data_IF_022830177439
#
_entry.id   IF_022830177439
#
_cell.length_a   1.000
_cell.length_b   1.000
_cell.length_c   1.000
_cell.angle_alpha   90.00
_cell.angle_beta   90.00
_cell.angle_gamma   90.00
#
_symmetry.space_group_name_H-M   'P 1'
#
loop_
_entity.id
_entity.type
_entity.pdbx_description
1 polymer ?
#
# COMPACT_ATOMS: atom_id res chain seq x y z
N UNK A 1 17.91 -17.15 -24.04
CA UNK A 1 17.37 -17.79 -22.81
C UNK A 1 16.61 -18.54 -22.38
N UNK A 2 16.52 -19.29 -21.84
CA UNK A 2 14.88 -20.68 -21.42
C UNK A 2 14.66 -19.92 -20.35
N UNK A 3 13.15 -19.88 -19.95
CA UNK A 3 12.21 -19.82 -19.26
C UNK A 3 12.53 -20.91 -18.02
N UNK A 4 12.15 -21.06 -16.94
CA UNK A 4 11.80 -21.94 -15.78
C UNK A 4 10.85 -22.82 -16.35
N UNK A 5 9.80 -22.15 -16.94
CA UNK A 5 9.12 -22.91 -17.83
C UNK A 5 9.22 -24.23 -18.95
N UNK A 6 10.35 -23.23 -19.79
CA UNK A 6 10.56 -24.02 -20.74
C UNK A 6 11.82 -25.40 -20.59
N UNK A 7 12.20 -24.93 -19.18
CA UNK A 7 12.93 -26.54 -18.68
C UNK A 7 12.10 -27.44 -18.08
N UNK A 8 11.20 -27.28 -17.47
CA UNK A 8 10.29 -27.86 -17.10
C UNK A 8 9.03 -28.33 -17.73
N UNK A 9 8.60 -27.98 -19.11
CA UNK A 9 7.94 -28.38 -20.77
C UNK A 9 9.01 -29.47 -20.94
N UNK A 10 10.49 -29.46 -20.94
CA UNK A 10 10.76 -30.60 -21.44
C UNK A 10 11.34 -31.50 -20.99
N UNK A 11 11.43 -31.47 -19.34
CA UNK A 11 11.46 -32.85 -18.21
C UNK A 11 10.24 -33.19 -18.37
N UNK A 12 8.66 -33.06 -18.76
CA UNK A 12 7.59 -33.48 -18.81
C UNK A 12 7.56 -34.23 -20.08
N UNK A 13 8.62 -33.74 -21.16
CA UNK A 13 8.19 -34.27 -22.29
C UNK A 13 7.09 -33.79 -22.96
N UNK A 14 6.34 -32.17 -22.91
CA UNK A 14 5.25 -31.49 -23.66
C UNK A 14 6.28 -30.58 -24.30
N UNK A 15 7.09 -31.03 -26.10
CA UNK A 15 7.65 -30.24 -26.54
C UNK A 15 7.47 -29.65 -27.33
N UNK A 16 5.91 -29.55 -27.42
CA UNK A 16 5.06 -29.37 -28.65
C UNK A 16 4.06 -28.11 -28.21
N UNK A 17 3.67 -27.30 -28.96
CA UNK A 17 2.42 -26.46 -28.40
C UNK A 17 1.17 -27.15 -28.45
N UNK A 18 0.78 -28.21 -29.50
CA UNK A 18 -0.45 -29.13 -28.91
C UNK A 18 -0.08 -29.99 -27.66
N UNK A 19 0.60 -30.48 -27.59
CA UNK A 19 0.87 -31.78 -26.33
C UNK A 19 0.95 -30.56 -25.14
N UNK A 20 1.51 -29.09 -24.97
CA UNK A 20 1.20 -28.44 -24.01
C UNK A 20 0.04 -27.96 -23.90
N UNK A 21 -1.16 -28.01 -24.97
CA UNK A 21 -2.64 -27.32 -25.04
C UNK A 21 -3.36 -28.45 -24.32
N UNK A 22 -3.27 -29.74 -25.09
CA UNK A 22 -3.61 -30.84 -23.99
C UNK A 22 -3.37 -31.12 -22.71
N UNK A 23 -2.61 -30.71 -22.37
CA UNK A 23 -1.91 -31.01 -20.77
C UNK A 23 -2.54 -29.37 -20.50
N UNK A 24 -2.85 -28.55 -20.66
CA UNK A 24 -3.37 -27.23 -20.54
C UNK A 24 -4.72 -27.96 -19.88
N UNK A 25 -5.85 -27.59 -21.15
CA UNK A 25 -6.76 -27.99 -21.16
C UNK A 25 -7.06 -29.78 -19.76
N UNK A 26 -6.34 -29.99 -20.06
CA UNK A 26 -6.70 -31.53 -18.57
C UNK A 26 -6.66 -31.07 -17.46
N UNK A 27 -5.80 -29.97 -17.33
CA UNK A 27 -5.38 -28.81 -15.91
C UNK A 27 -6.88 -28.01 -15.78
N UNK A 28 -7.28 -27.36 -16.83
CA UNK A 28 -8.33 -26.65 -16.78
C UNK A 28 -9.72 -26.51 -16.62
N UNK A 29 -9.44 -28.41 -16.61
CA UNK A 29 -11.16 -29.13 -16.12
C UNK A 29 -11.43 -29.18 -15.15
N UNK A 30 -9.77 -29.32 -14.50
CA UNK A 30 -10.04 -29.84 -12.20
C UNK A 30 -10.49 -28.46 -11.91
N UNK A 31 -9.81 -27.03 -11.91
CA UNK A 31 -10.45 -25.78 -11.48
C UNK A 31 -11.91 -25.61 -11.04
N UNK A 32 -12.10 -24.72 -10.39
CA UNK A 32 -13.26 -24.60 -9.60
C UNK A 32 -13.48 -23.59 -9.91
N UNK A 33 -14.38 -22.50 -10.75
CA UNK A 33 -15.32 -22.81 -12.01
C UNK A 33 -14.14 -23.14 -12.52
N UNK A 34 -14.21 -24.56 -13.61
CA UNK A 34 -13.94 -25.33 -14.80
C UNK A 34 -13.62 -23.89 -15.91
N UNK A 35 -12.49 -24.07 -16.27
CA UNK A 35 -12.41 -23.12 -17.82
C UNK A 35 -12.24 -23.89 -18.83
N UNK A 36 -13.43 -23.75 -19.49
CA UNK A 36 -13.73 -23.88 -20.99
C UNK A 36 -12.71 -24.60 -21.79
N UNK A 37 -12.99 -25.77 -22.32
CA UNK A 37 -11.66 -26.22 -23.47
C UNK A 37 -11.67 -25.18 -24.73
N UNK A 38 -10.37 -24.57 -25.32
CA UNK A 38 -10.16 -23.72 -25.92
C UNK A 38 -9.82 -22.31 -26.26
N UNK A 39 -9.69 -22.24 -24.24
CA UNK A 39 -9.40 -21.21 -23.86
C UNK A 39 -7.97 -21.25 -23.42
N UNK A 40 -7.22 -21.96 -24.24
CA UNK A 40 -5.62 -22.09 -23.85
C UNK A 40 -4.62 -21.13 -24.29
N UNK A 41 -3.64 -21.10 -23.93
CA UNK A 41 -2.92 -19.84 -24.56
C UNK A 41 -2.31 -20.02 -26.43
N UNK A 42 -3.05 -18.74 -26.92
CA UNK A 42 -2.14 -18.65 -28.46
C UNK A 42 -1.28 -18.93 -29.00
N UNK A 43 -0.70 -19.54 -29.90
CA UNK A 43 0.86 -20.19 -30.49
C UNK A 43 1.78 -19.24 -30.27
N UNK A 44 1.05 -17.95 -30.22
CA UNK A 44 2.21 -16.61 -30.06
C UNK A 44 2.39 -16.30 -29.19
N UNK A 45 1.25 -16.54 -28.20
CA UNK A 45 1.39 -16.16 -26.66
C UNK A 45 2.26 -17.55 -25.89
N UNK A 46 1.92 -18.36 -26.29
CA UNK A 46 2.96 -19.69 -25.84
C UNK A 46 4.34 -19.32 -26.10
N UNK A 47 4.87 -19.06 -27.22
CA UNK A 47 6.26 -19.03 -27.55
C UNK A 47 6.90 -17.78 -26.86
N UNK A 48 6.06 -16.46 -26.54
CA UNK A 48 6.42 -15.34 -25.76
C UNK A 48 6.69 -15.91 -24.48
N UNK A 49 6.13 -16.64 -23.70
CA UNK A 49 6.22 -17.43 -22.11
C UNK A 49 7.70 -18.60 -22.38
N UNK A 50 8.06 -19.09 -22.96
CA UNK A 50 8.97 -19.48 -23.10
C UNK A 50 10.21 -18.71 -23.34
N UNK A 51 10.05 -17.48 -24.34
CA UNK A 51 10.94 -16.77 -24.91
C UNK A 51 11.79 -15.82 -23.46
N UNK A 52 10.93 -15.58 -22.28
CA UNK A 52 11.72 -14.69 -21.31
C UNK A 52 11.24 -13.43 -21.39
N UNK A 53 10.85 -12.68 -22.75
CA UNK A 53 10.36 -11.17 -22.95
C UNK A 53 8.75 -11.04 -22.25
N UNK A 54 8.54 -11.83 -21.47
CA UNK A 54 7.04 -10.74 -20.94
C UNK A 54 7.45 -9.74 -20.12
N UNK A 55 5.92 -8.76 -20.28
CA UNK A 55 6.18 -7.90 -19.34
C UNK A 55 5.12 -8.34 -18.46
N UNK A 56 5.34 -8.49 -17.08
CA UNK A 56 4.50 -8.95 -16.06
C UNK A 56 3.73 -10.35 -16.29
N UNK A 57 2.97 -10.79 -15.53
CA UNK A 57 2.20 -11.85 -15.56
C UNK A 57 0.77 -12.28 -16.37
N UNK A 58 1.04 -13.53 -16.61
CA UNK A 58 -0.42 -13.54 -17.47
C UNK A 58 -1.59 -13.44 -17.26
N UNK A 59 -3.03 -13.26 -17.20
CA UNK A 59 -3.77 -13.26 -17.27
C UNK A 59 -4.53 -14.14 -15.94
N UNK A 60 -5.70 -13.73 -14.81
CA UNK A 60 -5.37 -14.78 -13.62
C UNK A 60 -5.64 -16.13 -13.95
N UNK A 61 -6.67 -16.40 -15.28
CA UNK A 61 -7.08 -17.65 -15.55
C UNK A 61 -5.80 -18.57 -15.72
N UNK A 62 -5.00 -18.03 -16.34
CA UNK A 62 -3.95 -18.70 -17.28
C UNK A 62 -2.76 -19.03 -15.82
N UNK A 63 -2.70 -18.36 -14.88
CA UNK A 63 -2.01 -17.98 -13.26
C UNK A 63 -2.56 -19.50 -12.89
N UNK A 64 -3.89 -19.54 -12.74
CA UNK A 64 -4.80 -20.70 -11.77
C UNK A 64 -4.06 -22.49 -12.39
N UNK A 65 -4.24 -22.07 -14.16
CA UNK A 65 -3.78 -23.50 -15.09
C UNK A 65 -2.53 -23.48 -14.56
N UNK A 66 -1.68 -22.92 -14.57
CA UNK A 66 -0.29 -23.16 -14.55
C UNK A 66 0.24 -23.67 -12.89
N UNK A 67 -0.65 -22.95 -12.41
CA UNK A 67 -0.13 -23.07 -10.43
C UNK A 67 -0.74 -24.81 -10.69
N UNK A 68 -1.96 -25.62 -11.35
CA UNK A 68 -1.99 -26.79 -11.16
C UNK A 68 -1.61 -28.10 -11.62
N UNK A 69 -0.97 -27.38 -13.34
CA UNK A 69 0.01 -27.87 -14.50
C UNK A 69 1.37 -28.22 -13.34
N UNK A 70 2.25 -27.37 -12.66
CA UNK A 70 3.39 -27.30 -12.12
C UNK A 70 2.99 -26.86 -10.39
N UNK A 71 2.50 -28.18 -9.86
CA UNK A 71 2.32 -27.79 -8.36
C UNK A 71 3.54 -27.57 -7.88
N UNK A 72 3.95 -27.07 -6.37
CA UNK A 72 5.21 -26.36 -5.99
C UNK A 72 5.89 -25.32 -6.33
N UNK A 73 5.54 -25.24 -7.65
CA UNK A 73 5.98 -23.72 -8.57
C UNK A 73 5.09 -22.25 -8.36
N UNK A 74 6.07 -21.60 -7.72
CA UNK A 74 5.09 -20.15 -8.43
C UNK A 74 5.24 -19.53 -9.52
N UNK A 75 4.12 -18.95 -9.76
CA UNK A 75 3.98 -18.40 -11.47
C UNK A 75 4.80 -17.36 -11.74
N UNK A 76 5.51 -16.58 -10.85
CA UNK A 76 6.64 -15.76 -10.87
C UNK A 76 8.14 -17.14 -11.51
N UNK A 77 8.12 -17.88 -10.62
CA UNK A 77 9.67 -18.65 -10.70
C UNK A 77 9.05 -19.20 -12.30
N UNK A 78 7.82 -19.43 -12.66
CA UNK A 78 7.95 -20.53 -14.24
C UNK A 78 8.72 -19.32 -15.51
N UNK A 79 8.23 -17.85 -15.03
CA UNK A 79 9.09 -17.03 -16.30
C UNK A 79 10.02 -16.25 -15.81
N UNK A 80 10.65 -16.57 -15.24
CA UNK A 80 12.24 -16.29 -14.73
C UNK A 80 13.17 -16.81 -15.56
N UNK A 81 14.08 -16.38 -16.00
CA UNK A 81 15.19 -16.73 -17.03
C UNK A 81 16.27 -17.59 -16.10
N UNK A 82 15.99 -18.32 -16.44
CA UNK A 82 17.62 -19.74 -15.96
C UNK A 82 18.22 -18.86 -15.26
N UNK A 83 19.46 -17.75 -15.34
CA UNK A 83 20.70 -17.03 -15.28
C UNK A 83 20.30 -16.15 -14.40
N UNK A 84 19.30 -15.96 -13.09
CA UNK A 84 18.85 -15.66 -12.32
C UNK A 84 19.21 -16.86 -11.46
N UNK A 85 20.05 -16.54 -9.81
CA UNK A 85 20.19 -17.66 -9.20
C UNK A 85 19.58 -18.00 -8.65
N UNK A 86 19.03 -19.97 -8.38
CA UNK A 86 18.11 -20.40 -8.09
C UNK A 86 17.97 -20.38 -6.24
N UNK A 87 17.37 -20.04 -5.72
CA UNK A 87 16.57 -20.79 -4.45
C UNK A 87 15.68 -22.02 -5.15
N UNK A 88 16.00 -23.51 -4.77
CA UNK A 88 15.15 -25.04 -4.89
C UNK A 88 16.06 -25.68 -4.38
N UNK A 89 15.04 -25.16 -2.97
CA UNK A 89 14.53 -26.70 -2.37
C UNK A 89 13.60 -25.93 -1.18
N UNK A 90 12.43 -26.23 -1.25
CA UNK A 90 11.00 -26.02 -0.21
C UNK A 90 12.43 -26.32 1.12
N UNK A 91 11.76 -26.15 2.18
CA UNK A 91 11.50 -25.71 3.59
C UNK A 91 12.61 -24.98 4.55
N UNK A 92 13.21 -23.83 3.96
CA UNK A 92 13.84 -23.33 4.75
C UNK A 92 13.48 -22.00 4.83
N UNK A 93 12.72 -21.03 4.13
CA UNK A 93 12.89 -19.92 4.10
C UNK A 93 11.07 -19.76 4.99
N UNK A 94 10.55 -20.09 5.61
CA UNK A 94 9.42 -19.95 6.79
C UNK A 94 10.09 -19.27 7.86
N UNK A 95 11.15 -19.59 8.52
CA UNK A 95 11.46 -19.19 9.81
C UNK A 95 12.04 -17.72 9.98
N UNK A 96 12.53 -17.19 8.34
CA UNK A 96 13.14 -15.63 8.48
C UNK A 96 11.15 -14.80 8.03
N UNK A 97 10.38 -15.43 6.88
CA UNK A 97 9.51 -15.08 7.00
C UNK A 97 8.17 -14.71 8.09
N UNK A 98 8.20 -15.24 8.68
CA UNK A 98 7.45 -15.59 9.90
C UNK A 98 8.42 -15.10 11.00
N UNK A 99 9.43 -14.68 11.10
CA UNK A 99 10.12 -13.81 12.21
C UNK A 99 9.89 -12.12 11.55
N UNK A 100 10.08 -12.00 10.64
CA UNK A 100 9.65 -10.53 9.67
C UNK A 100 7.65 -10.23 9.86
N UNK A 101 6.94 -11.20 10.14
CA UNK A 101 5.44 -11.13 10.17
C UNK A 101 5.50 -10.54 11.70
N UNK A 102 6.48 -11.71 12.76
CA UNK A 102 6.20 -11.30 13.97
C UNK A 102 6.69 -9.74 14.19
N UNK A 103 7.88 -9.31 13.53
CA UNK A 103 8.31 -7.99 13.52
C UNK A 103 7.23 -7.10 13.37
N UNK A 104 7.27 -7.08 12.33
CA UNK A 104 6.08 -6.36 11.43
C UNK A 104 4.44 -6.29 12.33
N UNK A 105 3.91 -7.32 13.22
CA UNK A 105 2.90 -7.56 13.67
C UNK A 105 3.22 -6.74 15.43
N UNK A 106 4.74 -6.66 15.92
CA UNK A 106 5.17 -5.82 16.89
C UNK A 106 5.14 -4.85 16.62
N UNK A 107 5.46 -4.88 15.25
CA UNK A 107 5.34 -2.91 15.01
C UNK A 107 4.17 -2.50 14.41
N UNK A 108 3.27 -2.64 14.20
CA UNK A 108 1.75 -3.04 14.27
C UNK A 108 0.97 -2.63 15.15
N UNK A 109 1.33 -3.61 16.07
CA UNK A 109 0.42 -3.87 17.34
C UNK A 109 0.08 -5.19 17.30
N UNK A 110 0.53 -5.98 17.98
CA UNK A 110 0.04 -7.06 18.83
C UNK A 110 -1.81 -7.87 18.21
N UNK A 111 -2.79 -6.61 18.73
CA UNK A 111 -3.75 -6.74 17.71
C UNK A 111 -3.96 -7.01 16.36
N UNK A 112 -2.78 -6.53 15.62
CA UNK A 112 -3.53 -7.04 14.14
C UNK A 112 -2.91 -8.17 13.79
N UNK A 113 -2.54 -9.15 14.45
CA UNK A 113 -2.51 -10.63 14.14
C UNK A 113 -3.93 -11.19 14.14
N UNK A 114 -4.76 -10.58 14.74
CA UNK A 114 -6.29 -11.57 15.44
C UNK A 114 -7.09 -10.70 14.01
N UNK A 115 -6.95 -9.04 14.52
CA UNK A 115 -8.27 -8.26 13.73
C UNK A 115 -8.22 -7.56 12.51
N UNK A 116 -6.48 -7.78 12.23
CA UNK A 116 -5.87 -7.20 10.92
C UNK A 116 -5.52 -5.71 11.53
N UNK A 117 -5.41 -5.18 10.04
CA UNK A 117 -5.06 -3.49 9.89
C UNK A 117 -6.09 -2.68 8.98
N UNK A 118 -6.37 -1.98 10.01
CA UNK A 118 -7.21 -0.80 8.48
C UNK A 118 -6.18 0.17 7.84
N UNK A 119 -5.98 0.54 6.45
CA UNK A 119 -5.52 1.46 5.69
C UNK A 119 -6.55 2.24 5.47
N UNK A 120 -6.19 3.68 5.99
CA UNK A 120 -7.58 4.68 5.81
C UNK A 120 -6.76 5.65 5.21
N UNK A 121 -8.03 6.18 3.84
CA UNK A 121 -7.71 7.43 2.96
C UNK A 121 -8.49 8.09 3.46
N UNK A 122 -8.38 9.51 2.81
CA UNK A 122 -8.89 10.87 3.46
C UNK A 122 -10.37 10.48 2.21
N UNK A 123 -11.62 11.04 2.55
CA UNK A 123 -12.38 11.21 1.41
C UNK A 123 -13.13 12.54 1.76
N UNK A 124 -13.15 12.95 0.48
CA UNK A 124 -13.54 14.43 0.13
C UNK A 124 -14.71 14.09 -0.99
N UNK A 125 -16.08 14.39 -0.35
CA UNK A 125 -17.51 14.93 -1.04
C UNK A 125 -17.27 16.31 -1.50
N UNK A 126 -17.38 16.40 -3.33
CA UNK A 126 -17.66 17.13 -3.87
C UNK A 126 -19.22 17.44 -4.27
N UNK A 127 -19.77 18.46 -3.95
CA UNK A 127 -21.35 18.86 -3.87
C UNK A 127 -21.39 19.60 -5.07
N UNK A 128 -22.00 18.28 -5.93
CA UNK A 128 -22.42 18.77 -7.64
C UNK A 128 -23.56 19.95 -8.01
N UNK A 129 -24.31 20.28 -6.88
CA UNK A 129 -25.11 21.19 -7.51
C UNK A 129 -25.18 22.53 -5.99
N UNK A 130 -24.00 23.17 -5.68
CA UNK A 130 -24.09 24.12 -4.86
C UNK A 130 -23.33 25.06 -6.04
N UNK A 131 -23.72 26.47 -6.07
CA UNK A 131 -23.15 27.64 -6.43
C UNK A 131 -21.97 27.84 -6.62
N UNK A 132 -21.22 27.16 -4.84
CA UNK A 132 -20.04 28.00 -4.51
C UNK A 132 -18.98 26.40 -5.16
N UNK A 133 -19.48 25.58 -5.31
CA UNK A 133 -18.91 24.30 -6.01
C UNK A 133 -18.39 24.83 -7.78
N UNK A 134 -19.84 25.04 -7.82
CA UNK A 134 -19.56 25.35 -9.57
C UNK A 134 -18.48 26.77 -9.77
N UNK A 135 -18.46 28.28 -8.56
CA UNK A 135 -17.21 28.93 -8.88
C UNK A 135 -15.79 28.09 -8.37
N UNK A 136 -15.85 27.49 -7.36
CA UNK A 136 -14.63 27.26 -6.92
C UNK A 136 -14.14 26.23 -8.05
N UNK A 137 -14.52 25.58 -8.87
CA UNK A 137 -14.72 24.54 -10.20
C UNK A 137 -14.35 25.75 -10.82
N UNK A 138 -14.62 26.26 -11.50
CA UNK A 138 -14.23 27.94 -12.49
C UNK A 138 -12.96 28.84 -12.25
N UNK A 139 -12.80 28.75 -11.01
CA UNK A 139 -11.57 29.61 -10.36
C UNK A 139 -10.21 29.17 -10.28
N UNK A 140 -10.59 27.73 -10.35
CA UNK A 140 -9.11 26.94 -9.71
C UNK A 140 -8.44 26.66 -11.44
N UNK A 141 -7.73 27.31 -12.44
CA UNK A 141 -7.38 26.91 -13.81
C UNK A 141 -6.34 25.50 -13.89
N UNK A 142 -6.29 24.84 -12.45
CA UNK A 142 -5.41 23.50 -12.04
C UNK A 142 -6.22 22.27 -12.01
N UNK A 143 -7.56 22.51 -11.92
CA UNK A 143 -8.31 21.37 -12.09
C UNK A 143 -9.34 21.45 -13.77
N UNK A 144 -9.23 21.39 -14.22
CA UNK A 144 -9.32 21.34 -16.06
C UNK A 144 -10.50 20.10 -15.28
N UNK A 145 -11.45 20.18 -14.92
CA UNK A 145 -12.69 19.12 -14.76
C UNK A 145 -12.99 18.66 -16.05
N UNK A 146 -12.95 17.39 -16.77
CA UNK A 146 -13.02 17.58 -18.28
C UNK A 146 -14.93 17.30 -18.17
N UNK A 147 -15.59 17.65 -19.71
CA UNK A 147 -17.19 17.85 -19.18
C UNK A 147 -17.26 16.17 -19.18
N UNK A 148 -16.58 14.84 -19.34
CA UNK A 148 -17.14 13.38 -19.12
C UNK A 148 -16.83 13.50 -17.26
N UNK A 149 -16.82 13.96 -16.60
CA UNK A 149 -17.11 13.51 -15.11
C UNK A 149 -18.84 14.26 -14.83
N UNK A 150 -18.68 15.19 -15.66
CA UNK A 150 -19.82 15.45 -15.50
C UNK A 150 -21.35 14.39 -16.06
N UNK A 151 -20.97 13.86 -16.95
CA UNK A 151 -21.43 12.52 -17.61
C UNK A 151 -21.89 11.36 -16.97
N UNK A 152 -20.33 10.84 -16.22
CA UNK A 152 -20.62 9.91 -15.31
C UNK A 152 -21.12 10.33 -14.09
N UNK A 153 -21.08 11.48 -13.00
CA UNK A 153 -21.66 11.88 -12.11
C UNK A 153 -23.64 11.92 -13.00
N UNK A 154 -23.86 11.99 -14.20
CA UNK A 154 -25.31 12.10 -14.11
C UNK A 154 -25.66 10.57 -14.33
N UNK A 155 -25.07 9.26 -14.52
CA UNK A 155 -25.06 8.29 -15.00
C UNK A 155 -25.69 7.47 -13.38
N UNK A 156 -24.81 8.11 -12.62
CA UNK A 156 -24.79 7.29 -11.17
C UNK A 156 -25.42 8.49 -10.04
N UNK A 157 -26.76 8.16 -9.78
CA UNK A 157 -27.91 8.64 -9.00
C UNK A 157 -26.95 9.63 -8.03
N UNK A 158 -25.97 10.34 -7.75
CA UNK A 158 -25.54 10.74 -6.20
C UNK A 158 -25.13 12.01 -6.35
N UNK A 159 -25.73 12.92 -5.62
CA UNK A 159 -25.44 14.07 -5.49
C UNK A 159 -24.00 14.77 -4.79
N UNK A 160 -23.51 13.68 -4.67
CA UNK A 160 -21.79 14.20 -4.88
C UNK A 160 -20.56 13.43 -5.38
N UNK A 161 -19.58 13.86 -5.52
CA UNK A 161 -18.29 12.78 -6.12
C UNK A 161 -17.63 13.05 -4.91
N UNK A 162 -16.74 11.77 -4.23
CA UNK A 162 -15.94 10.86 -3.55
C UNK A 162 -14.67 11.27 -4.43
N UNK A 163 -14.00 12.24 -3.94
CA UNK A 163 -12.32 12.25 -4.60
C UNK A 163 -11.37 12.16 -3.45
N UNK A 164 -10.60 11.18 -3.72
CA UNK A 164 -9.79 11.09 -2.93
C UNK A 164 -7.83 11.98 -3.70
N UNK A 165 -6.93 12.26 -2.94
CA UNK A 165 -5.97 13.21 -3.56
C UNK A 165 -5.16 11.91 -3.53
N UNK A 166 -4.62 11.84 -4.87
CA UNK A 166 -3.30 11.15 -5.46
C UNK A 166 -2.33 10.91 -4.40
N UNK A 167 -1.36 12.08 -3.79
CA UNK A 167 -0.37 11.65 -2.58
C UNK A 167 -1.03 10.95 -1.63
N UNK A 168 -2.02 11.04 -1.11
CA UNK A 168 -2.54 9.88 -0.21
C UNK A 168 -2.61 8.54 -0.60
N UNK A 169 -3.53 8.26 -1.78
CA UNK A 169 -3.51 7.23 -2.54
C UNK A 169 -2.33 6.86 -2.69
N UNK A 170 -1.37 7.23 -3.40
CA UNK A 170 0.14 6.87 -3.60
C UNK A 170 0.53 6.57 -1.95
N UNK A 171 0.35 7.08 -1.09
CA UNK A 171 0.97 6.33 0.05
C UNK A 171 0.48 5.24 0.84
N UNK A 172 -1.20 5.14 0.13
CA UNK A 172 -1.40 3.60 0.89
C UNK A 172 -0.86 2.98 0.03
N UNK A 173 -0.90 3.20 -1.26
CA UNK A 173 -0.71 1.96 -2.21
C UNK A 173 0.96 1.38 -1.79
N UNK A 174 1.83 2.04 -1.71
CA UNK A 174 2.97 1.93 -0.78
C UNK A 174 2.91 0.84 0.47
N UNK A 175 2.28 1.21 1.02
CA UNK A 175 2.38 0.50 2.34
C UNK A 175 0.96 -0.69 2.26
N UNK A 176 0.20 -0.88 1.51
CA UNK A 176 -0.78 -2.10 0.84
C UNK A 176 0.11 -3.10 0.56
N UNK A 177 1.20 -2.74 -0.54
CA UNK A 177 1.99 -3.22 -1.27
C UNK A 177 3.07 -3.90 -0.35
N UNK A 178 3.72 -3.15 0.83
CA UNK A 178 4.53 -3.58 1.79
C UNK A 178 3.69 -4.86 3.29
N UNK A 179 2.54 -4.71 3.23
CA UNK A 179 1.68 -5.33 3.92
C UNK A 179 1.09 -6.51 2.65
N UNK A 180 1.14 -6.71 1.79
CA UNK A 180 0.47 -7.71 1.52
C UNK A 180 1.55 -8.90 1.11
N UNK A 181 2.72 -8.78 1.33
CA UNK A 181 3.90 -9.76 1.41
C UNK A 181 4.12 -10.48 2.74
N UNK A 182 3.09 -9.92 3.78
CA UNK A 182 2.95 -10.33 4.69
C UNK A 182 2.11 -11.43 5.24
N UNK A 183 1.84 -12.75 4.94
CA UNK A 183 0.48 -13.34 4.52
C UNK A 183 -0.83 -13.31 5.79
N UNK A 184 0.14 -13.65 6.70
CA UNK A 184 0.00 -13.54 8.02
C UNK A 184 -1.38 -12.54 8.80
N UNK A 185 -1.28 -11.31 8.11
CA UNK A 185 -1.99 -9.94 8.32
C UNK A 185 -3.35 -9.59 7.36
N UNK A 186 -4.35 -9.50 7.88
CA UNK A 186 -5.61 -9.52 7.33
C UNK A 186 -5.12 -8.26 7.12
N UNK A 187 -5.67 -6.86 5.76
CA UNK A 187 -5.66 -5.68 5.33
C UNK A 187 -6.89 -5.11 5.20
N UNK A 188 -7.54 -4.35 4.99
CA UNK A 188 -8.68 -3.45 4.79
C UNK A 188 -8.48 -2.39 4.34
N UNK A 189 -9.37 -1.67 3.45
CA UNK A 189 -9.00 -0.12 3.26
C UNK A 189 -10.37 0.84 2.96
N UNK A 190 -10.26 1.48 3.62
CA UNK A 190 -11.80 2.40 4.38
C UNK A 190 -11.46 4.25 4.03
N UNK A 191 -12.40 4.46 3.78
CA UNK A 191 -12.43 6.09 4.46
C UNK A 191 -12.31 6.54 5.67
N UNK A 192 -11.14 7.13 5.97
CA UNK A 192 -11.30 8.11 7.05
C UNK A 192 -12.87 8.48 8.05
N UNK A 193 -14.12 8.90 7.04
CA UNK A 193 -14.67 9.31 7.71
C UNK A 193 -15.63 7.66 8.55
N UNK A 194 -15.45 6.47 7.58
CA UNK A 194 -16.03 5.61 8.10
C UNK A 194 -15.30 4.94 9.53
N UNK A 195 -13.62 5.16 9.55
CA UNK A 195 -13.32 4.87 10.30
C UNK A 195 -13.51 5.67 11.76
N UNK A 196 -13.57 7.08 11.56
CA UNK A 196 -13.42 8.04 12.14
C UNK A 196 -15.09 7.73 13.22
N UNK A 197 -15.92 7.16 12.50
CA UNK A 197 -17.48 7.22 12.97
C UNK A 197 -17.80 6.30 14.16
N UNK A 198 -16.28 4.78 13.65
CA UNK A 198 -17.02 3.93 14.37
C UNK A 198 -15.74 2.49 14.97
N UNK A 199 -14.78 3.09 14.64
CA UNK A 199 -13.10 2.51 14.95
C UNK A 199 -12.52 2.48 15.92
N UNK A 200 -12.34 1.37 16.59
CA UNK A 200 -11.90 0.55 17.51
C UNK A 200 -10.62 0.08 17.19
N UNK A 201 -10.48 -0.13 15.95
CA UNK A 201 -9.03 -0.95 15.45
C UNK A 201 -7.87 -0.24 15.29
N UNK A 202 -7.07 -1.54 14.63
CA UNK A 202 -5.56 -0.71 14.78
C UNK A 202 -5.59 0.01 13.03
N UNK A 203 -5.17 1.28 12.89
CA UNK A 203 -5.23 1.95 11.52
C UNK A 203 -3.79 2.35 10.69
N UNK A 204 -3.70 2.39 10.05
CA UNK A 204 -2.79 3.63 9.18
C UNK A 204 -3.46 4.85 8.37
N UNK A 205 -3.02 5.71 9.04
CA UNK A 205 -3.75 7.10 8.18
C UNK A 205 -3.01 7.59 7.43
N UNK A 206 -3.27 8.13 6.18
CA UNK A 206 -2.64 8.51 5.09
C UNK A 206 -2.99 10.06 5.36
N UNK A 207 -1.93 11.26 5.34
CA UNK A 207 -2.69 12.44 5.30
C UNK A 207 -2.63 13.32 6.36
N UNK A 208 -2.45 14.28 6.71
CA UNK A 208 -2.15 15.08 7.80
C UNK A 208 -3.67 16.26 8.01
N UNK A 209 -3.49 17.30 7.60
CA UNK A 209 -5.14 17.93 7.91
C UNK A 209 -6.15 17.57 7.17
N UNK A 210 -5.80 16.72 5.78
CA UNK A 210 -6.98 16.35 4.69
C UNK A 210 -7.63 15.10 5.76
N UNK A 211 -6.87 14.29 6.53
CA UNK A 211 -7.64 13.22 6.91
C UNK A 211 -8.03 13.18 8.41
N UNK A 212 -9.53 12.91 9.15
CA UNK A 212 -10.00 13.22 10.06
C UNK A 212 -9.45 12.46 10.72
N UNK A 213 -8.96 11.04 10.85
CA UNK A 213 -8.38 10.45 11.71
C UNK A 213 -7.10 11.08 12.54
N UNK A 214 -6.56 11.43 11.67
CA UNK A 214 -4.78 12.61 11.62
C UNK A 214 -5.83 13.57 12.77
N UNK A 215 -6.68 14.05 12.20
CA UNK A 215 -7.45 15.54 12.82
C UNK A 215 -7.50 15.38 14.30
N UNK A 216 -8.31 14.14 14.35
CA UNK A 216 -8.79 13.58 15.56
C UNK A 216 -7.60 13.93 16.81
N UNK A 217 -6.64 13.06 16.44
CA UNK A 217 -5.63 12.97 17.06
C UNK A 217 -4.90 14.04 17.36
N UNK A 218 -4.90 15.10 16.84
CA UNK A 218 -4.63 16.41 17.10
C UNK A 218 -4.98 17.14 18.30
N UNK A 219 -6.71 17.16 17.55
CA UNK A 219 -7.61 17.61 18.15
C UNK A 219 -7.67 17.02 19.95
N UNK A 220 -7.34 16.04 19.87
CA UNK A 220 -8.23 15.23 21.41
C UNK A 220 -7.44 14.59 22.55
N UNK A 221 -6.01 14.22 22.12
CA UNK A 221 -4.98 14.20 22.64
C UNK A 221 -4.33 15.30 23.15
N UNK A 222 -4.18 15.46 24.47
CA UNK A 222 -3.90 16.49 25.40
C UNK A 222 -2.01 16.74 25.11
N UNK A 223 -1.50 15.62 24.81
CA UNK A 223 -0.01 15.73 24.42
C UNK A 223 0.36 15.45 23.13
N UNK A 224 0.13 15.52 22.47
CA UNK A 224 0.73 14.61 21.12
C UNK A 224 2.03 14.63 20.52
N UNK A 225 2.55 13.65 19.96
CA UNK A 225 4.19 13.77 19.77
C UNK A 225 4.30 14.43 18.64
N UNK A 226 3.54 15.16 17.63
CA UNK A 226 3.42 15.92 17.07
C UNK A 226 2.46 16.70 17.02
N UNK A 227 2.71 18.07 16.51
CA UNK A 227 1.41 19.44 16.39
C UNK A 227 1.86 19.99 15.01
N UNK A 228 0.72 21.09 14.88
CA UNK A 228 0.79 21.98 13.20
C UNK A 228 1.09 23.17 14.01
N UNK A 229 2.47 23.95 13.78
CA UNK A 229 2.11 25.29 14.03
C UNK A 229 1.19 25.89 12.94
N UNK A 230 0.34 26.65 13.47
CA UNK A 230 -0.49 27.37 12.71
C UNK A 230 -1.94 27.65 13.13
N UNK A 231 -2.18 28.22 14.25
CA UNK A 231 -3.73 28.81 14.28
C UNK A 231 -3.87 29.62 12.82
N UNK A 232 -3.87 29.38 11.77
CA UNK A 232 -4.15 29.99 10.29
C UNK A 232 -4.02 29.23 9.14
N UNK A 233 -4.33 29.75 7.81
CA UNK A 233 -4.35 29.60 6.51
C UNK A 233 -3.86 28.51 6.19
N UNK A 234 -2.57 28.08 6.26
CA UNK A 234 -1.10 27.87 5.60
C UNK A 234 -0.41 27.14 7.37
N UNK A 235 -0.85 25.45 7.14
CA UNK A 235 0.17 25.07 8.36
C UNK A 235 1.44 24.73 7.15
N UNK A 236 2.37 25.62 8.29
CA UNK A 236 3.82 25.95 7.43
C UNK A 236 4.56 24.63 8.37
N UNK A 237 4.77 24.05 9.32
CA UNK A 237 5.63 23.41 10.29
C UNK A 237 4.61 22.21 10.91
N UNK A 238 5.75 21.48 11.01
CA UNK A 238 5.39 20.29 12.28
C UNK A 238 5.99 20.68 13.51
N UNK A 239 5.46 20.78 15.00
CA UNK A 239 6.68 20.96 16.06
C UNK A 239 6.00 19.67 16.35
N UNK A 240 7.09 18.73 17.60
CA UNK A 240 7.38 17.47 18.13
C UNK A 240 7.32 17.98 19.38
N UNK A 241 6.83 16.47 20.33
CA UNK A 241 6.80 17.05 21.57
C UNK A 241 7.88 17.70 22.72
N UNK A 242 9.34 17.10 21.65
CA UNK A 242 10.29 18.11 22.75
C UNK A 242 10.88 19.36 21.79
N UNK A 243 9.43 20.05 21.25
CA UNK A 243 10.12 21.63 20.93
C UNK A 243 10.60 21.57 19.64
N UNK A 244 11.38 20.41 18.98
CA UNK A 244 11.44 20.59 17.90
C UNK A 244 10.95 20.98 16.72
N UNK A 245 11.33 21.23 15.68
CA UNK A 245 10.48 22.39 14.24
C UNK A 245 10.92 22.25 13.13
N UNK A 246 9.87 21.67 12.06
CA UNK A 246 10.45 20.82 10.87
C UNK A 246 9.26 21.30 9.86
N UNK A 247 9.72 22.24 8.92
CA UNK A 247 8.61 22.82 7.45
C UNK A 247 9.62 22.01 6.21
N UNK A 248 8.53 22.26 5.24
CA UNK A 248 8.66 22.06 3.76
C UNK A 248 9.67 23.29 3.40
N UNK A 249 10.72 23.30 2.66
CA UNK A 249 11.66 24.12 2.23
C UNK A 249 11.89 24.04 1.06
N UNK A 250 12.35 24.98 0.14
CA UNK A 250 12.43 24.84 -1.44
C UNK A 250 13.02 23.44 -1.80
N UNK A 251 12.12 22.47 -2.84
CA UNK A 251 12.83 21.75 -3.10
C UNK A 251 12.36 20.45 -2.33
N UNK A 252 12.10 20.62 -1.14
CA UNK A 252 11.96 19.38 -0.28
C UNK A 252 10.22 19.90 0.95
N UNK A 253 10.28 18.27 0.55
CA UNK A 253 9.01 18.42 1.29
C UNK A 253 9.15 17.40 3.30
N UNK A 254 8.47 17.73 3.92
CA UNK A 254 8.67 16.60 5.16
C UNK A 254 7.45 16.14 5.32
N UNK A 255 7.82 14.40 5.45
CA UNK A 255 6.81 13.27 6.10
C UNK A 255 6.80 13.48 7.38
N UNK A 256 5.73 12.72 8.07
CA UNK A 256 5.96 12.19 9.26
C UNK A 256 5.26 11.13 9.48
N UNK A 257 5.85 10.34 10.26
CA UNK A 257 5.06 8.89 11.16
C UNK A 257 5.13 8.92 12.22
N UNK A 258 4.19 8.99 12.62
CA UNK A 258 3.95 8.54 14.69
C UNK A 258 3.04 7.71 14.43
N UNK A 259 3.49 6.40 15.80
CA UNK A 259 2.87 5.40 16.12
C UNK A 259 2.46 5.55 17.01
N UNK A 260 1.56 5.85 17.65
CA UNK A 260 1.05 6.05 18.77
C UNK A 260 -0.48 4.84 19.31
N UNK A 261 -0.45 4.83 20.81
CA UNK A 261 -1.72 4.61 21.22
C UNK A 261 -2.54 5.06 21.57
N UNK A 262 -3.41 4.73 20.96
CA UNK A 262 -4.71 5.57 21.55
C UNK A 262 -5.26 5.33 22.90
N UNK A 263 -5.14 4.19 23.84
CA UNK A 263 -5.59 4.57 24.97
C UNK A 263 -4.40 3.58 25.68
N UNK A 264 -3.40 3.67 26.26
CA UNK A 264 -2.47 2.27 26.23
C UNK A 264 -3.09 1.32 28.10
N UNK A 265 -3.98 2.09 28.58
CA UNK A 265 -4.48 1.68 29.68
C UNK A 265 -5.56 0.39 29.14
N UNK A 266 -6.41 0.74 28.39
CA UNK A 266 -7.80 -0.09 27.95
C UNK A 266 -7.20 -0.87 26.46
N UNK A 267 -5.98 -0.67 25.90
CA UNK A 267 -5.55 -1.32 24.59
C UNK A 267 -4.04 -1.29 24.61
N UNK A 268 -3.27 -1.65 25.44
CA UNK A 268 -1.75 -2.01 25.65
C UNK A 268 -1.34 -2.77 24.03
N UNK A 269 -2.16 -3.04 23.25
CA UNK A 269 -1.53 -3.97 22.11
C UNK A 269 -1.77 -2.96 20.85
N UNK A 270 -2.31 -2.28 21.06
CA UNK A 270 -3.00 -1.52 20.01
C UNK A 270 -1.97 -0.08 19.64
N UNK A 271 -1.73 -0.31 18.35
CA UNK A 271 -0.99 1.25 17.63
C UNK A 271 -2.01 1.61 16.55
N UNK A 272 -1.99 2.95 16.36
CA UNK A 272 -1.95 3.78 15.14
C UNK A 272 -0.82 4.09 14.40
N UNK A 273 -0.85 4.29 13.16
CA UNK A 273 0.09 4.69 12.53
C UNK A 273 -0.67 6.28 11.53
N UNK A 274 0.40 7.14 11.90
CA UNK A 274 -0.30 8.33 11.23
C UNK A 274 0.80 8.41 9.53
N UNK A 275 0.71 8.19 8.87
CA UNK A 275 1.86 8.86 7.67
C UNK A 275 1.26 10.10 7.40
N UNK A 276 1.85 11.08 7.81
CA UNK A 276 1.35 13.17 7.41
C UNK A 276 2.83 13.36 6.97
N UNK A 277 2.40 14.75 6.35
CA UNK A 277 3.27 15.32 5.62
C UNK A 277 2.85 16.71 5.14
N UNK A 278 3.95 17.73 5.11
CA UNK A 278 4.26 19.14 4.28
C UNK A 278 4.92 18.86 3.17
N UNK A 279 4.22 20.18 2.04
CA UNK A 279 4.42 19.82 1.03
C UNK A 279 3.61 19.05 -0.22
N UNK A 280 4.19 18.75 -1.70
CA UNK A 280 3.91 18.01 -2.24
C UNK A 280 4.01 16.60 -2.12
N UNK A 281 5.01 16.30 -1.34
CA UNK A 281 5.71 14.50 -1.50
C UNK A 281 5.41 14.41 0.46
N UNK A 282 5.04 15.16 1.02
CA UNK A 282 5.21 14.92 2.44
C UNK A 282 4.46 13.16 3.44
N UNK A 283 3.42 13.12 2.69
CA UNK A 283 2.62 12.61 2.94
C UNK A 283 3.03 10.86 1.85
N UNK A 284 3.21 11.14 0.82
CA UNK A 284 4.00 10.01 -0.09
C UNK A 284 5.46 9.88 0.31
N UNK A 285 6.25 10.19 0.93
CA UNK A 285 7.74 9.91 1.35
C UNK A 285 7.39 9.55 2.18
N UNK A 286 6.35 9.99 3.73
CA UNK A 286 6.35 9.02 4.66
C UNK A 286 5.54 7.95 4.12
N UNK A 287 4.51 7.11 3.71
CA UNK A 287 3.83 6.52 3.30
C UNK A 287 5.50 5.20 2.90
N UNK A 288 5.97 5.91 1.50
CA UNK A 288 6.86 5.07 1.20
C UNK A 288 8.37 4.74 1.92
N UNK A 289 8.27 5.95 2.85
CA UNK A 289 9.63 5.54 4.29
C UNK A 289 9.06 4.18 4.99
N UNK A 290 8.18 4.62 5.38
CA UNK A 290 7.44 3.53 6.07
C UNK A 290 7.34 2.07 5.74
N UNK A 291 7.42 2.43 4.19
CA UNK A 291 7.28 0.61 3.28
C UNK A 291 8.19 0.40 3.36
N UNK A 292 9.76 0.66 3.67
CA UNK A 292 10.81 -0.01 2.92
C UNK A 292 11.80 0.16 4.28
N UNK A 293 11.47 1.42 5.50
CA UNK A 293 12.37 1.25 6.37
C UNK A 293 11.54 1.09 7.83
N UNK A 294 10.41 0.27 7.59
CA UNK A 294 9.62 -0.25 9.17
C UNK A 294 10.62 -0.98 10.17
N UNK A 295 10.91 -1.37 9.71
CA UNK A 295 12.48 -2.33 10.82
C UNK A 295 13.14 -1.83 10.95
N UNK A 296 14.23 -0.78 10.88
CA UNK A 296 15.03 0.10 11.93
C UNK A 296 14.06 0.73 12.72
N UNK A 297 13.39 1.43 12.33
CA UNK A 297 11.80 2.58 13.14
C UNK A 297 12.06 1.18 14.70
N UNK A 298 11.55 0.06 14.10
CA UNK A 298 10.76 -1.12 15.59
C UNK A 298 12.00 -1.24 15.99
N UNK A 299 13.21 -1.71 15.76
CA UNK A 299 14.47 -2.12 16.29
C UNK A 299 15.10 -0.95 17.36
N UNK A 300 14.86 0.50 17.17
CA UNK A 300 15.38 1.92 17.85
C UNK A 300 13.98 2.15 18.62
N UNK A 301 12.72 1.87 18.34
CA UNK A 301 12.06 2.28 18.86
C UNK A 301 11.18 1.21 20.32
N UNK A 302 11.42 0.02 20.05
CA UNK A 302 11.07 -0.94 20.38
C UNK A 302 9.70 -1.20 20.55
N UNK A 303 8.79 -1.00 21.57
CA UNK A 303 7.15 -1.08 22.23
C UNK A 303 6.75 0.48 22.51
N UNK A 304 7.81 1.52 22.54
CA UNK A 304 7.43 2.56 22.67
C UNK A 304 6.81 3.26 21.86
N UNK A 305 5.95 4.52 21.74
CA UNK A 305 5.62 5.64 21.13
C UNK A 305 6.56 6.06 20.36
N UNK A 306 6.27 6.66 18.93
CA UNK A 306 7.55 7.64 18.41
C UNK A 306 7.13 8.30 17.11
N UNK A 307 7.31 9.61 16.77
CA UNK A 307 7.65 10.16 15.87
C UNK A 307 8.75 10.12 14.98
N UNK A 308 9.23 10.21 13.69
CA UNK A 308 9.80 9.98 12.74
C UNK A 308 9.13 11.48 11.83
N UNK A 309 10.10 12.08 11.57
CA UNK A 309 10.63 13.16 10.99
C UNK A 309 11.24 12.79 9.48
N UNK A 310 10.80 12.35 8.37
CA UNK A 310 11.20 12.33 7.01
C UNK A 310 11.60 13.83 6.19
N UNK A 311 12.57 13.88 5.98
CA UNK A 311 12.68 14.64 4.64
C UNK A 311 12.82 13.62 2.88
N UNK A 312 12.27 14.93 2.51
CA UNK A 312 12.12 13.99 0.90
C UNK A 312 12.29 14.97 -0.07
N UNK A 313 13.09 14.98 -1.03
CA UNK A 313 13.25 15.76 -2.21
C UNK A 313 12.20 15.40 -3.06
N UNK A 314 12.04 16.96 -3.78
CA UNK A 314 11.26 16.91 -4.97
C UNK A 314 11.24 15.71 -6.34
N UNK A 315 12.11 15.54 -6.43
CA UNK A 315 12.84 14.36 -7.74
C UNK A 315 11.85 12.86 -7.45
N UNK A 316 11.79 12.55 -6.04
CA UNK A 316 11.17 11.31 -5.86
C UNK A 316 10.43 10.99 -4.83
N UNK A 317 9.94 10.06 -4.15
CA UNK A 317 9.58 9.66 -3.43
C UNK A 317 10.42 8.61 -2.27
N UNK A 318 11.43 8.10 -3.02
CA UNK A 318 12.85 7.05 -2.94
C UNK A 318 13.56 8.29 -2.41
N UNK A 319 13.86 9.32 -2.08
CA UNK A 319 14.21 10.21 -1.76
C UNK A 319 14.14 10.41 -0.46
N UNK A 320 13.11 9.85 0.23
CA UNK A 320 12.96 10.07 2.11
C UNK A 320 13.89 9.39 2.72
N UNK A 321 14.78 10.00 3.54
CA UNK A 321 15.34 10.09 4.53
C UNK A 321 14.86 10.46 6.07
N UNK A 322 15.39 9.53 7.06
CA UNK A 322 15.23 9.43 8.26
C UNK A 322 15.88 11.20 8.55
N UNK A 323 15.59 12.44 9.17
CA UNK A 323 15.70 13.66 9.50
C UNK A 323 16.10 13.35 11.09
N UNK A 324 15.03 12.90 11.53
CA UNK A 324 14.44 13.18 13.18
C UNK A 324 14.10 11.64 13.88
N UNK A 325 14.17 10.93 14.93
CA UNK A 325 13.25 10.44 15.10
C UNK A 325 13.09 10.49 16.48
N UNK A 326 11.85 10.84 17.27
CA UNK A 326 11.45 11.09 18.58
C UNK A 326 10.81 9.67 19.29
N UNK A 327 11.37 9.10 20.33
CA UNK A 327 11.06 8.07 20.91
C UNK A 327 10.26 8.94 22.34
N UNK A 328 9.21 8.34 22.42
CA UNK A 328 8.20 8.65 23.62
C UNK A 328 8.89 7.57 24.95
N UNK A 329 9.92 8.47 25.98
CA UNK A 329 10.08 8.09 27.65
C UNK A 329 9.07 7.48 28.52
N UNK A 330 8.80 6.60 28.64
CA UNK A 330 8.03 6.46 30.24
C UNK A 330 8.24 7.33 31.16
#
# INVERSE_FOLDING_TARGET
>A
MATVLKTLLAERHLKSHSDFLAAYDACAARLDPPVPPGYGPAKTQYYQWLSGKMVGLPRDYHCRVLTEMFPGWSIESLFRTAAEPTPVTVGADEPGRAADDIELAAFLGAETLAGGVTLVYPAFELPLRSARARRALAASDRYSFPRKIRAIAAGHRSDALTALPEKEFRALLYVLSMLQRHTGLSTDVRSDREVAAHSERPYISFGLTGNTCTRRYLDNVERPLFDLDGRGRRIEQVALADGSRYGSRDGHSIGVIARVRPDPDLYPGRYRIFCAGLGPRGTTGAGWYLATSWAPLQRRAGDQEFVAVVDIGDSSDETARLEYLLIESE
#
